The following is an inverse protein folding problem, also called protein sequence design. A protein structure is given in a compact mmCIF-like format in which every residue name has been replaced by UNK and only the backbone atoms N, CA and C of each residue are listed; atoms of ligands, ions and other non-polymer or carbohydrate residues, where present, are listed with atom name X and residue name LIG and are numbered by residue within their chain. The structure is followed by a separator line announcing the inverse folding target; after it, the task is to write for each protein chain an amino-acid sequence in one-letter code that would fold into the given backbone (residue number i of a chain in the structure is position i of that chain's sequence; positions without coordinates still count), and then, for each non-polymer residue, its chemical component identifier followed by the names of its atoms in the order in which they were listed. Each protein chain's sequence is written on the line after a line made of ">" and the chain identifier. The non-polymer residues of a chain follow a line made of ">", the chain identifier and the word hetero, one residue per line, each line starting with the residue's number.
data_IF_109465869836
#
_entry.id   IF_109465869836
#
_cell.length_a   1.000
_cell.length_b   1.000
_cell.length_c   1.000
_cell.angle_alpha   90.00
_cell.angle_beta   90.00
_cell.angle_gamma   90.00
#
_symmetry.space_group_name_H-M   'P 1'
#
loop_
_entity.id
_entity.type
_entity.pdbx_description
1 polymer ?
#
# COMPACT_ATOMS: atom_id res chain seq x y z
N UNK A 1 -18.47 55.10 64.41
CA UNK A 1 -17.50 54.87 63.22
C UNK A 1 -17.45 53.24 62.91
N UNK A 2 -18.53 52.35 62.85
CA UNK A 2 -19.23 52.39 61.34
C UNK A 2 -18.24 52.13 60.51
N UNK A 3 -18.63 51.11 59.74
CA UNK A 3 -18.32 50.32 58.57
C UNK A 3 -16.97 49.37 58.18
N UNK A 4 -17.50 48.29 58.44
CA UNK A 4 -18.02 47.79 56.93
C UNK A 4 -17.49 45.43 57.22
N UNK A 5 -19.30 45.23 57.08
CA UNK A 5 -19.00 44.23 56.94
C UNK A 5 -19.10 44.02 55.23
N UNK A 6 -19.19 42.54 54.46
CA UNK A 6 -18.90 41.99 53.64
C UNK A 6 -18.30 41.56 52.86
N UNK A 7 -17.28 40.60 53.14
CA UNK A 7 -16.70 39.52 52.39
C UNK A 7 -16.36 38.32 52.86
N UNK A 8 -17.18 37.78 52.70
CA UNK A 8 -17.93 36.42 52.09
C UNK A 8 -16.57 35.48 51.84
N UNK A 9 -16.77 34.72 52.39
CA UNK A 9 -17.04 32.98 51.52
C UNK A 9 -16.47 32.97 50.45
N UNK A 10 -14.92 33.16 50.21
CA UNK A 10 -14.09 32.48 49.46
C UNK A 10 -13.36 32.26 49.13
N UNK A 11 -13.28 31.27 50.72
CA UNK A 11 -12.58 29.93 50.31
C UNK A 11 -12.45 28.77 50.02
N UNK A 12 -13.95 28.65 49.65
CA UNK A 12 -14.40 27.55 48.59
C UNK A 12 -13.86 27.87 47.12
N UNK A 13 -12.28 27.65 46.90
CA UNK A 13 -12.03 27.49 45.56
C UNK A 13 -12.99 26.56 44.92
N UNK A 14 -13.98 26.42 44.03
CA UNK A 14 -14.41 25.81 43.27
C UNK A 14 -12.90 24.72 42.40
N UNK A 15 -12.95 24.02 43.01
CA UNK A 15 -12.41 23.16 42.46
C UNK A 15 -13.48 22.46 41.50
N UNK A 16 -13.85 23.14 40.08
CA UNK A 16 -13.91 22.47 39.17
C UNK A 16 -14.16 20.90 39.25
N UNK A 17 -15.31 20.59 38.84
CA UNK A 17 -15.14 19.15 38.84
C UNK A 17 -14.77 18.48 37.64
N UNK A 18 -13.10 18.04 37.87
CA UNK A 18 -12.56 17.56 36.61
C UNK A 18 -13.53 16.71 35.44
N UNK A 19 -14.21 17.11 34.89
CA UNK A 19 -14.63 16.43 34.02
C UNK A 19 -13.99 15.35 33.51
N UNK A 20 -14.06 14.10 33.67
CA UNK A 20 -13.02 13.07 33.18
C UNK A 20 -13.90 12.87 31.59
N UNK A 21 -14.31 13.80 30.83
CA UNK A 21 -13.72 13.82 29.41
C UNK A 21 -11.92 13.67 29.17
N UNK A 22 -11.41 12.84 29.33
CA UNK A 22 -10.57 11.64 28.90
C UNK A 22 -10.90 11.77 27.49
N UNK A 23 -10.77 12.71 26.48
CA UNK A 23 -10.55 13.40 25.19
C UNK A 23 -9.38 12.22 25.08
N UNK A 24 -9.49 10.73 24.32
CA UNK A 24 -8.07 10.06 24.48
C UNK A 24 -7.35 10.97 23.86
N UNK A 25 -6.13 11.28 24.73
CA UNK A 25 -4.57 12.51 24.02
C UNK A 25 -4.53 10.97 22.40
N UNK A 26 -3.86 12.44 21.88
CA UNK A 26 -4.00 12.16 20.54
C UNK A 26 -2.56 11.00 20.05
N UNK A 27 -2.14 10.60 20.77
CA UNK A 27 -1.27 9.45 21.04
C UNK A 27 -1.19 8.47 21.35
N UNK A 28 -2.39 8.17 22.56
CA UNK A 28 -3.39 7.07 22.61
C UNK A 28 -3.98 6.90 21.29
N UNK A 29 -5.38 7.77 20.79
CA UNK A 29 -5.89 7.39 19.81
C UNK A 29 -4.81 6.68 18.42
N UNK A 30 -3.59 7.52 18.32
CA UNK A 30 -2.89 6.71 17.28
C UNK A 30 -2.38 5.51 17.64
N UNK A 31 -2.24 5.31 18.72
CA UNK A 31 -1.65 4.26 19.70
C UNK A 31 -2.60 2.45 19.17
N UNK A 32 -4.12 3.37 19.55
CA UNK A 32 -5.13 2.39 19.13
C UNK A 32 -5.42 2.06 17.80
N UNK A 33 -5.36 3.22 17.01
CA UNK A 33 -5.26 3.28 15.52
C UNK A 33 -4.48 2.44 14.88
N UNK A 34 -3.10 2.47 15.33
CA UNK A 34 -2.08 1.71 14.54
C UNK A 34 -2.16 -0.03 15.23
N UNK A 35 -2.84 -0.22 16.16
CA UNK A 35 -2.96 -1.56 16.60
C UNK A 35 -4.06 -2.61 15.90
N UNK A 36 -5.56 -1.53 15.87
CA UNK A 36 -6.27 -2.24 14.45
C UNK A 36 -5.80 -2.13 13.46
N UNK A 37 -5.35 -0.89 12.78
CA UNK A 37 -4.86 -1.42 11.58
C UNK A 37 -3.79 -2.04 11.39
N UNK A 38 -3.16 -2.47 12.55
CA UNK A 38 -1.99 -3.92 11.65
C UNK A 38 -2.48 -5.22 11.82
N UNK A 39 -3.71 -5.02 12.57
CA UNK A 39 -4.54 -6.51 12.57
C UNK A 39 -5.48 -6.37 11.67
N UNK A 40 -5.79 -5.21 10.97
CA UNK A 40 -6.79 -5.27 9.75
C UNK A 40 -5.34 -5.94 8.84
N UNK A 41 -4.27 -5.14 8.49
CA UNK A 41 -3.55 -5.48 7.18
C UNK A 41 -3.19 -6.70 7.32
N UNK A 42 -2.43 -7.51 8.26
CA UNK A 42 -2.12 -8.92 8.47
C UNK A 42 -3.20 -9.81 8.29
N UNK A 43 -4.58 -9.41 8.19
CA UNK A 43 -5.77 -10.47 7.87
C UNK A 43 -5.47 -10.33 6.03
N UNK A 44 -5.67 -8.84 5.66
CA UNK A 44 -5.45 -8.52 4.68
C UNK A 44 -4.44 -9.41 3.64
N UNK A 45 -3.34 -9.53 4.01
CA UNK A 45 -1.93 -9.54 3.02
C UNK A 45 -2.49 -10.69 2.71
N UNK A 46 -2.49 -11.71 3.34
CA UNK A 46 -3.02 -12.88 3.05
C UNK A 46 -3.58 -13.11 1.34
N UNK A 47 -5.04 -12.76 1.77
CA UNK A 47 -5.69 -12.55 0.62
C UNK A 47 -5.20 -11.38 -0.71
N UNK A 48 -5.02 -10.51 -0.35
CA UNK A 48 -3.95 -10.12 -0.98
C UNK A 48 -3.01 -10.28 -1.86
N UNK A 49 -2.11 -11.04 -1.28
CA UNK A 49 -0.68 -11.89 -2.10
C UNK A 49 -1.54 -12.95 -3.24
N UNK A 50 -2.58 -13.55 -2.69
CA UNK A 50 -2.88 -14.60 -3.39
C UNK A 50 -3.84 -14.44 -4.92
N UNK A 51 -4.73 -13.26 -4.35
CA UNK A 51 -4.73 -12.62 -5.58
C UNK A 51 -3.73 -12.04 -6.92
N UNK A 52 -3.23 -11.34 -5.91
CA UNK A 52 -2.01 -10.60 -6.88
C UNK A 52 -0.97 -11.75 -7.30
N UNK A 53 -0.84 -13.06 -6.82
CA UNK A 53 -0.45 -13.99 -7.54
C UNK A 53 -1.14 -14.96 -8.99
N UNK A 54 -2.10 -15.29 -8.30
CA UNK A 54 -3.33 -15.63 -9.58
C UNK A 54 -3.37 -14.64 -10.62
N UNK A 55 -3.47 -13.54 -10.95
CA UNK A 55 -3.22 -12.14 -11.57
C UNK A 55 -2.21 -12.14 -12.19
N UNK A 56 -0.99 -12.53 -11.71
CA UNK A 56 0.40 -12.59 -12.02
C UNK A 56 0.11 -13.84 -12.68
N UNK A 57 0.03 -14.84 -12.34
CA UNK A 57 0.22 -16.14 -13.47
C UNK A 57 -0.96 -15.97 -14.87
N UNK A 58 -2.10 -15.47 -14.77
CA UNK A 58 -2.83 -15.07 -15.59
C UNK A 58 -1.98 -14.86 -16.70
N UNK A 59 -1.81 -13.37 -16.99
CA UNK A 59 -0.29 -12.62 -17.82
C UNK A 59 0.13 -13.53 -18.10
N UNK A 60 0.46 -15.12 -18.41
CA UNK A 60 1.37 -15.70 -18.92
C UNK A 60 0.69 -15.96 -20.25
N UNK A 61 -0.88 -15.86 -20.10
CA UNK A 61 -1.82 -15.96 -21.52
C UNK A 61 -1.11 -14.85 -22.74
N UNK A 62 -0.96 -13.50 -21.75
CA UNK A 62 -0.42 -12.35 -22.52
C UNK A 62 1.09 -12.76 -22.76
N UNK A 63 1.98 -13.36 -22.04
CA UNK A 63 3.13 -13.84 -22.69
C UNK A 63 3.43 -14.73 -24.05
N UNK A 64 2.64 -15.54 -23.99
CA UNK A 64 2.11 -16.47 -25.17
C UNK A 64 1.79 -15.79 -26.94
N UNK A 65 0.99 -14.12 -26.56
CA UNK A 65 0.76 -13.63 -27.60
C UNK A 65 2.00 -12.05 -27.73
N UNK A 66 2.41 -12.12 -26.62
CA UNK A 66 3.32 -10.62 -27.32
C UNK A 66 4.75 -11.16 -27.19
N UNK A 67 5.23 -12.37 -26.49
CA UNK A 67 6.53 -12.58 -26.70
C UNK A 67 6.84 -14.19 -26.74
N UNK A 68 6.31 -14.76 -27.66
CA UNK A 68 6.02 -16.26 -27.76
C UNK A 68 7.68 -17.19 -28.09
N UNK A 69 8.19 -16.25 -28.39
CA UNK A 69 10.05 -16.16 -28.09
C UNK A 69 10.70 -16.84 -26.95
N UNK A 70 10.25 -16.11 -25.85
CA UNK A 70 10.85 -15.97 -24.22
C UNK A 70 9.92 -16.49 -23.61
N UNK A 71 8.13 -16.58 -23.82
CA UNK A 71 7.09 -17.08 -23.02
C UNK A 71 7.39 -18.26 -21.88
N UNK A 72 7.95 -18.95 -22.84
CA UNK A 72 8.34 -20.80 -21.95
C UNK A 72 9.39 -19.83 -20.51
N UNK A 73 10.01 -19.02 -20.33
CA UNK A 73 11.06 -18.39 -19.62
C UNK A 73 10.31 -17.45 -18.74
N UNK A 74 9.45 -16.68 -19.53
CA UNK A 74 8.81 -15.72 -18.41
C UNK A 74 8.00 -16.61 -17.95
N UNK A 75 7.13 -16.86 -18.19
CA UNK A 75 5.65 -18.16 -17.43
C UNK A 75 6.62 -18.92 -16.11
N UNK A 76 7.61 -19.49 -16.56
CA UNK A 76 8.43 -20.15 -15.86
C UNK A 76 9.10 -19.38 -14.56
N UNK A 77 9.46 -17.79 -14.75
CA UNK A 77 9.95 -17.55 -13.72
C UNK A 77 8.99 -16.46 -12.64
N UNK A 78 7.34 -16.13 -13.52
CA UNK A 78 6.28 -16.01 -12.67
C UNK A 78 5.76 -16.79 -11.81
N UNK A 79 5.95 -18.10 -12.12
CA UNK A 79 5.16 -19.56 -11.46
C UNK A 79 6.55 -19.42 -10.48
N UNK A 80 8.16 -19.42 -10.35
CA UNK A 80 8.91 -19.11 -9.55
C UNK A 80 9.08 -18.36 -8.91
N UNK A 81 8.68 -16.85 -8.89
CA UNK A 81 8.44 -15.54 -7.97
C UNK A 81 7.48 -16.10 -7.31
N UNK A 82 6.17 -16.17 -8.25
CA UNK A 82 4.76 -16.18 -7.17
C UNK A 82 4.95 -17.55 -5.89
N UNK A 83 5.63 -18.55 -6.40
CA UNK A 83 5.33 -19.95 -5.81
C UNK A 83 6.35 -19.55 -4.35
N UNK A 84 7.22 -18.90 -4.74
CA UNK A 84 8.45 -18.37 -3.58
C UNK A 84 7.71 -17.23 -2.83
N UNK A 85 7.30 -16.22 -2.99
CA UNK A 85 6.44 -14.96 -2.00
C UNK A 85 5.23 -15.92 -1.77
N UNK A 86 4.42 -16.80 -1.78
CA UNK A 86 3.08 -17.29 -1.33
C UNK A 86 4.23 -18.12 -0.37
N UNK A 87 4.99 -19.12 -0.13
CA UNK A 87 5.62 -19.94 0.18
C UNK A 87 6.10 -18.98 1.51
N UNK A 88 6.65 -17.66 1.30
CA UNK A 88 7.41 -17.14 2.15
C UNK A 88 6.35 -16.19 3.24
N UNK A 89 5.33 -15.73 2.22
CA UNK A 89 4.74 -14.70 3.44
C UNK A 89 3.76 -15.94 4.05
N UNK A 90 2.91 -17.20 3.54
CA UNK A 90 3.10 -18.42 4.65
C UNK A 90 3.96 -19.03 5.78
N UNK A 91 4.83 -18.95 5.53
CA UNK A 91 5.93 -19.35 6.29
C UNK A 91 6.21 -17.74 7.68
N UNK A 92 5.87 -16.60 6.87
CA UNK A 92 6.31 -15.81 8.35
C UNK A 92 4.89 -15.73 8.65
N UNK A 93 3.38 -15.85 8.25
CA UNK A 93 2.28 -16.44 9.45
C UNK A 93 2.27 -17.07 9.58
N UNK A 94 2.84 -18.42 9.71
CA UNK A 94 3.21 -19.47 10.87
C UNK A 94 4.25 -19.35 11.89
N UNK A 95 5.11 -18.48 11.39
CA UNK A 95 6.10 -18.09 12.52
C UNK A 95 6.02 -17.03 13.57
N UNK A 96 4.50 -16.13 13.36
CA UNK A 96 4.39 -15.08 13.97
C UNK A 96 4.63 -13.64 13.79
N UNK A 97 5.35 -13.46 12.40
CA UNK A 97 6.16 -12.24 12.75
C UNK A 97 5.79 -10.91 12.59
N UNK A 98 5.97 -10.28 12.54
CA UNK A 98 5.37 -8.76 13.27
C UNK A 98 4.94 -8.46 11.84
N UNK A 99 3.93 -7.65 11.70
CA UNK A 99 3.06 -6.77 10.55
C UNK A 99 3.69 -6.05 9.36
N UNK A 100 4.69 -5.18 9.96
CA UNK A 100 5.82 -4.53 9.13
C UNK A 100 6.95 -5.39 8.37
N UNK A 101 7.43 -6.69 8.52
CA UNK A 101 7.87 -7.06 8.08
C UNK A 101 6.85 -7.94 6.91
N UNK A 102 5.55 -8.30 7.31
CA UNK A 102 4.47 -8.91 5.85
C UNK A 102 4.51 -7.73 4.90
N UNK A 103 4.34 -6.25 5.47
CA UNK A 103 4.35 -5.66 4.31
C UNK A 103 5.16 -5.33 3.16
N UNK A 104 7.01 -5.53 4.10
CA UNK A 104 7.81 -5.26 2.89
C UNK A 104 8.18 -6.61 2.46
N UNK A 105 7.78 -7.62 2.68
CA UNK A 105 7.69 -9.18 1.83
C UNK A 105 6.44 -8.96 0.76
N UNK A 106 5.53 -8.27 0.89
CA UNK A 106 4.35 -8.28 -0.01
C UNK A 106 5.01 -7.50 -0.93
N UNK A 107 5.67 -5.91 -0.45
CA UNK A 107 6.17 -4.88 -1.26
C UNK A 107 7.45 -5.74 -2.21
N UNK A 108 8.20 -6.48 -1.65
CA UNK A 108 9.62 -7.00 -2.17
C UNK A 108 8.61 -8.39 -3.43
N UNK A 109 7.91 -8.98 -3.28
CA UNK A 109 7.18 -9.41 -4.05
C UNK A 109 6.32 -8.64 -5.41
N UNK A 110 6.22 -7.97 -5.11
CA UNK A 110 6.03 -7.00 -6.72
C UNK A 110 7.11 -6.55 -6.95
N UNK A 111 8.04 -6.48 -6.46
CA UNK A 111 8.95 -5.64 -7.08
C UNK A 111 10.12 -6.77 -7.64
N UNK A 112 10.59 -8.23 -7.13
CA UNK A 112 10.72 -9.39 -7.92
C UNK A 112 9.86 -10.18 -8.83
N UNK A 113 8.92 -9.73 -8.66
CA UNK A 113 7.16 -10.29 -9.83
C UNK A 113 7.65 -9.40 -11.41
N UNK A 114 7.73 -7.76 -10.72
CA UNK A 114 8.52 -7.30 -11.58
C UNK A 114 9.36 -7.42 -12.63
N UNK A 115 10.55 -7.95 -11.80
CA UNK A 115 12.04 -7.54 -12.85
C UNK A 115 11.82 -9.40 -12.82
N UNK A 116 11.40 -10.65 -12.05
CA UNK A 116 11.11 -11.84 -12.75
C UNK A 116 10.44 -11.78 -14.27
N UNK A 117 9.30 -10.80 -14.67
CA UNK A 117 8.85 -11.10 -15.85
C UNK A 117 9.72 -9.91 -16.79
N UNK A 118 10.03 -8.63 -15.82
CA UNK A 118 10.98 -7.74 -16.81
C UNK A 118 12.54 -8.63 -17.76
N UNK A 119 12.78 -9.35 -17.04
CA UNK A 119 14.59 -9.80 -17.30
C UNK A 119 14.03 -10.54 -18.58
N UNK A 120 12.90 -11.54 -18.48
CA UNK A 120 13.27 -12.68 -19.74
C UNK A 120 12.16 -11.73 -20.83
N UNK A 121 11.44 -11.06 -20.24
CA UNK A 121 10.74 -10.22 -21.60
C UNK A 121 11.76 -9.18 -22.59
N UNK A 122 12.63 -8.40 -21.91
CA UNK A 122 13.92 -7.89 -22.59
C UNK A 122 14.40 -8.66 -23.57
N UNK A 123 14.79 -9.85 -23.11
CA UNK A 123 15.11 -10.64 -23.98
C UNK A 123 14.81 -11.00 -25.51
N UNK A 124 13.39 -10.52 -25.78
CA UNK A 124 12.57 -10.64 -26.91
C UNK A 124 12.74 -10.37 -28.07
N UNK A 125 12.55 -10.76 -29.25
CA UNK A 125 13.50 -10.52 -30.49
C UNK A 125 12.55 -9.33 -31.01
N UNK A 126 11.37 -9.57 -31.07
CA UNK A 126 10.17 -8.33 -31.14
C UNK A 126 10.30 -7.53 -30.32
N UNK A 127 11.34 -6.26 -31.06
CA UNK A 127 11.67 -4.95 -30.11
C UNK A 127 9.89 -4.33 -30.09
N UNK A 128 9.13 -4.40 -31.17
CA UNK A 128 7.59 -3.81 -30.83
C UNK A 128 6.87 -4.10 -29.94
N UNK A 129 6.67 -5.48 -29.99
CA UNK A 129 5.74 -6.33 -28.93
C UNK A 129 6.34 -6.25 -27.72
N UNK A 130 7.58 -6.09 -27.14
CA UNK A 130 8.51 -5.79 -25.98
C UNK A 130 8.09 -4.68 -25.61
N UNK A 131 8.29 -3.45 -26.65
CA UNK A 131 7.77 -2.03 -26.03
C UNK A 131 6.20 -1.44 -26.07
N UNK A 132 5.24 -2.87 -26.59
CA UNK A 132 3.68 -2.73 -26.33
C UNK A 132 3.70 -3.16 -24.79
N UNK A 133 4.22 -3.99 -24.68
CA UNK A 133 4.46 -5.11 -23.57
C UNK A 133 4.99 -4.36 -22.17
N UNK A 134 5.51 -3.64 -22.12
CA UNK A 134 6.16 -2.40 -21.42
C UNK A 134 5.14 -1.35 -20.77
N UNK A 135 4.23 -1.25 -21.15
CA UNK A 135 3.04 -0.61 -20.76
C UNK A 135 1.97 -1.38 -19.83
N UNK A 136 2.50 -2.66 -19.50
CA UNK A 136 1.97 -3.43 -18.50
C UNK A 136 2.62 -3.93 -17.29
N UNK A 137 3.95 -3.25 -16.82
CA UNK A 137 4.83 -2.92 -16.00
C UNK A 137 4.47 -1.91 -15.25
N UNK A 138 3.31 -0.95 -15.58
CA UNK A 138 2.71 -0.19 -14.74
C UNK A 138 1.34 -0.27 -13.61
N UNK A 139 1.18 -2.01 -14.10
CA UNK A 139 0.00 -2.82 -13.44
C UNK A 139 0.85 -2.96 -12.16
N UNK A 140 2.34 -3.42 -12.49
CA UNK A 140 3.23 -3.58 -10.91
C UNK A 140 2.83 -2.37 -9.73
N UNK A 141 3.03 -0.96 -10.49
CA UNK A 141 2.66 -0.06 -10.20
C UNK A 141 1.68 0.23 -8.84
N UNK A 142 0.51 -0.10 -10.10
CA UNK A 142 -0.65 -0.47 -9.20
C UNK A 142 -0.96 -0.98 -8.12
N UNK A 143 -0.64 -2.23 -8.31
CA UNK A 143 -0.97 -3.14 -7.72
C UNK A 143 -0.55 -3.41 -6.42
N UNK A 144 0.52 -2.07 -5.89
CA UNK A 144 0.87 -2.13 -4.47
C UNK A 144 -0.14 -1.12 -3.65
N UNK A 145 -1.22 -0.06 -4.75
CA UNK A 145 -2.05 0.40 -3.80
C UNK A 145 -3.31 -0.61 -3.67
N UNK A 146 -3.68 -1.40 -5.36
CA UNK A 146 -4.87 -2.31 -5.03
C UNK A 146 -5.42 -3.14 -4.49
N UNK A 147 -4.04 -3.91 -4.45
CA UNK A 147 -4.13 -5.48 -3.78
C UNK A 147 -3.81 -5.49 -2.57
N UNK A 148 -3.09 -4.43 -1.77
CA UNK A 148 -2.33 -4.10 -0.69
C UNK A 148 -2.63 -3.20 0.37
N UNK A 149 -3.17 -3.36 1.75
CA UNK A 149 -3.46 -2.34 2.27
C UNK A 149 -2.36 -1.74 2.97
N UNK A 150 -1.02 -1.34 2.59
CA UNK A 150 0.23 -0.80 2.93
C UNK A 150 0.16 -0.18 3.42
N UNK A 151 1.14 0.35 4.58
CA UNK A 151 1.22 1.51 5.03
C UNK A 151 1.74 2.48 3.96
N UNK A 152 0.10 3.71 4.29
CA UNK A 152 0.59 4.99 2.79
C UNK A 152 2.70 5.16 2.07
N UNK A 153 3.80 5.08 3.57
CA UNK A 153 4.79 5.22 3.10
C UNK A 153 5.71 3.65 2.11
N UNK A 154 5.00 2.56 2.71
CA UNK A 154 5.60 1.63 2.03
C UNK A 154 5.25 1.56 0.61
N UNK A 155 4.14 1.66 0.02
CA UNK A 155 3.31 1.80 -1.12
C UNK A 155 3.54 2.76 -1.78
N UNK A 156 3.87 4.26 -1.44
CA UNK A 156 4.77 5.39 -2.56
C UNK A 156 5.98 4.49 -2.59
N UNK A 157 6.87 4.02 -1.52
CA UNK A 157 8.54 3.94 -2.06
C UNK A 157 8.45 2.79 -3.01
N UNK A 158 7.58 1.57 -2.94
CA UNK A 158 7.45 0.52 -3.62
C UNK A 158 6.94 1.07 -5.36
N UNK A 159 5.95 1.65 -5.41
CA UNK A 159 5.40 2.66 -6.26
C UNK A 159 6.62 3.39 -7.29
N UNK A 160 7.59 4.26 -6.28
CA UNK A 160 8.62 4.73 -6.64
C UNK A 160 9.59 4.18 -7.54
N UNK A 161 10.00 2.93 -6.92
CA UNK A 161 11.13 2.07 -6.89
C UNK A 161 10.52 1.46 -8.43
N UNK A 162 9.00 1.00 -8.62
CA UNK A 162 8.64 0.31 -10.09
C UNK A 162 8.91 1.57 -11.04
N UNK A 163 8.35 3.05 -10.72
CA UNK A 163 8.91 4.11 -11.49
C UNK A 163 10.13 3.90 -12.34
N UNK A 164 11.42 4.04 -10.92
CA UNK A 164 12.30 4.13 -11.35
C UNK A 164 13.03 3.12 -12.77
N UNK A 165 12.37 2.02 -12.23
CA UNK A 165 12.73 0.63 -13.49
C UNK A 165 12.40 0.52 -14.31
N UNK A 166 10.59 1.36 -15.02
CA UNK A 166 10.35 1.71 -15.95
C UNK A 166 10.92 3.22 -16.87
N UNK A 167 11.20 3.80 -15.92
CA UNK A 167 12.11 5.37 -16.57
C UNK A 167 13.50 4.39 -17.05
N UNK A 168 14.36 3.87 -16.52
CA UNK A 168 15.28 3.21 -17.06
C UNK A 168 15.46 2.44 -18.00
N UNK A 169 13.86 1.36 -17.82
CA UNK A 169 14.12 0.34 -19.53
C UNK A 169 13.47 0.99 -20.70
N UNK A 170 12.75 2.34 -20.10
CA UNK A 170 12.22 2.98 -21.33
C UNK A 170 13.55 4.12 -22.01
N UNK A 171 14.14 4.51 -21.16
CA UNK A 171 15.53 5.03 -21.39
C UNK A 171 16.36 3.90 -22.46
N UNK A 172 16.72 2.79 -22.06
CA UNK A 172 17.30 2.00 -23.55
C UNK A 172 16.93 0.85 -24.17
N UNK A 173 15.59 1.20 -23.86
CA UNK A 173 14.74 0.76 -25.07
C UNK A 173 14.87 1.45 -26.41
N UNK A 174 14.93 1.18 -27.75
CA UNK A 174 15.16 1.40 -28.84
C UNK A 174 14.19 2.33 -29.48
N UNK A 175 13.75 2.95 -29.02
CA UNK A 175 12.42 3.59 -29.36
C UNK A 175 12.45 5.04 -29.98
N UNK A 176 11.72 5.44 -30.57
CA UNK A 176 11.25 7.01 -31.08
C UNK A 176 11.38 8.04 -29.79
N UNK A 177 11.87 9.08 -30.03
CA UNK A 177 11.64 9.99 -28.94
C UNK A 177 10.34 10.29 -28.34
N UNK A 178 9.39 10.44 -29.73
CA UNK A 178 7.97 10.48 -28.94
C UNK A 178 7.19 9.36 -27.99
N UNK A 179 8.07 8.42 -28.54
CA UNK A 179 6.78 7.11 -27.73
C UNK A 179 7.83 7.26 -26.16
N UNK A 180 9.27 7.36 -26.23
CA UNK A 180 9.96 7.77 -24.68
C UNK A 180 9.38 9.00 -23.83
N UNK A 181 8.63 9.71 -24.62
CA UNK A 181 8.04 11.02 -23.72
C UNK A 181 6.76 10.55 -23.38
N UNK A 182 5.94 9.91 -24.34
CA UNK A 182 4.22 10.13 -24.17
C UNK A 182 4.39 8.77 -22.77
N UNK A 183 5.01 7.88 -23.06
CA UNK A 183 5.16 6.72 -21.94
C UNK A 183 5.99 7.20 -20.56
N UNK A 184 6.80 8.21 -20.61
CA UNK A 184 7.19 8.97 -19.55
C UNK A 184 6.42 9.32 -18.62
N UNK A 185 5.37 10.10 -19.74
CA UNK A 185 4.25 11.29 -19.11
C UNK A 185 2.86 10.40 -18.70
N UNK A 186 3.05 9.31 -19.27
CA UNK A 186 2.30 7.93 -19.12
C UNK A 186 2.16 7.56 -17.65
N UNK A 187 3.73 6.91 -17.23
CA UNK A 187 3.95 6.43 -15.88
C UNK A 187 3.85 7.60 -14.93
N UNK A 188 4.20 8.66 -15.35
CA UNK A 188 3.99 9.84 -13.87
C UNK A 188 2.90 9.95 -13.81
N UNK A 189 1.80 9.60 -14.71
CA UNK A 189 0.52 10.15 -14.31
C UNK A 189 -0.14 9.01 -13.90
N UNK A 190 0.34 8.03 -13.82
CA UNK A 190 -0.32 6.33 -13.14
C UNK A 190 0.13 6.55 -11.86
N UNK A 191 1.34 7.18 -11.88
CA UNK A 191 1.97 6.94 -10.77
C UNK A 191 1.39 8.12 -9.50
N UNK A 192 1.24 9.58 -10.24
CA UNK A 192 0.47 10.46 -9.12
C UNK A 192 -0.90 10.27 -8.39
N UNK A 193 -1.74 9.83 -10.09
CA UNK A 193 -3.09 9.02 -9.50
C UNK A 193 -3.17 7.78 -8.91
N UNK A 194 -2.77 7.20 -8.64
CA UNK A 194 -2.38 5.97 -7.94
C UNK A 194 -2.09 6.53 -6.28
N UNK A 195 -1.43 7.17 -6.65
CA UNK A 195 -0.78 7.72 -4.90
C UNK A 195 -1.65 8.57 -4.81
N UNK A 196 -2.29 9.62 -5.65
CA UNK A 196 -3.57 9.99 -5.10
C UNK A 196 -4.36 9.51 -4.68
N UNK A 197 -5.07 8.21 -5.18
CA UNK A 197 -6.23 7.31 -4.34
C UNK A 197 -6.10 7.02 -3.22
N UNK A 198 -4.54 6.50 -3.33
CA UNK A 198 -4.12 5.85 -2.09
C UNK A 198 -4.27 6.61 -0.87
N UNK A 199 -3.63 7.67 -0.90
CA UNK A 199 -3.81 9.14 -0.03
C UNK A 199 -5.51 8.97 0.56
N UNK A 200 -6.60 9.60 -0.60
CA UNK A 200 -7.36 9.50 -0.16
C UNK A 200 -8.01 8.52 0.53
N UNK A 201 -7.92 7.04 0.20
CA UNK A 201 -8.53 5.77 0.54
C UNK A 201 -7.77 5.77 2.54
N UNK A 202 -6.75 6.35 2.76
CA UNK A 202 -5.68 6.00 3.72
C UNK A 202 -6.73 7.54 4.40
N UNK A 203 -6.96 8.70 4.11
CA UNK A 203 -7.57 9.67 5.07
C UNK A 203 -9.09 9.24 5.28
N UNK A 204 -9.75 8.37 4.03
CA UNK A 204 -11.22 7.84 5.30
C UNK A 204 -11.53 6.97 5.64
N UNK A 205 -10.17 5.80 5.40
CA UNK A 205 -9.92 4.67 6.92
C UNK A 205 -9.49 5.51 8.12
N UNK A 206 -8.92 6.78 8.32
CA UNK A 206 -8.91 7.20 9.67
C UNK A 206 -10.13 7.80 9.77
N UNK A 207 -11.40 8.54 9.19
CA UNK A 207 -12.19 8.78 9.39
C UNK A 207 -13.44 8.45 9.76
N UNK A 208 -13.18 6.76 9.21
CA UNK A 208 -14.12 5.96 9.78
C UNK A 208 -13.80 5.35 10.61
N UNK A 209 -12.59 4.98 11.04
CA UNK A 209 -12.11 4.40 12.46
C UNK A 209 -12.19 5.55 13.56
N UNK A 210 -12.20 7.32 13.41
CA UNK A 210 -12.96 7.97 14.63
C UNK A 210 -14.33 7.72 15.02
N UNK A 211 -15.01 7.79 13.80
CA UNK A 211 -16.61 7.65 13.84
C UNK A 211 -16.82 6.46 14.71
N UNK A 212 -16.61 5.27 14.51
CA UNK A 212 -16.32 4.10 14.87
C UNK A 212 -16.05 4.51 16.36
N UNK A 213 -14.90 5.04 16.78
CA UNK A 213 -14.20 5.03 17.84
C UNK A 213 -15.12 6.02 18.85
N UNK A 214 -16.05 7.15 18.32
CA UNK A 214 -17.06 8.15 18.96
C UNK A 214 -18.27 6.87 19.14
N UNK A 215 -18.54 6.48 18.25
CA UNK A 215 -20.03 5.58 18.07
C UNK A 215 -20.07 4.36 19.56
N UNK A 216 -18.75 4.03 19.65
CA UNK A 216 -18.44 2.98 21.10
C UNK A 216 -18.47 3.57 22.23
N UNK A 217 -17.95 4.94 22.28
CA UNK A 217 -17.86 6.00 23.48
C UNK A 217 -19.17 6.47 23.97
N UNK A 218 -19.96 7.06 22.79
CA UNK A 218 -21.19 6.53 22.89
C UNK A 218 -22.34 5.71 23.73
N UNK A 219 -22.02 4.38 22.87
CA UNK A 219 -23.00 3.43 23.15
C UNK A 219 -22.31 2.80 25.30
N UNK A 220 -21.34 3.21 25.59
CA UNK A 220 -20.75 3.00 26.48
C UNK A 220 -21.40 3.36 27.37
N UNK A 221 -21.30 5.41 27.43
CA UNK A 221 -22.05 6.01 28.28
C UNK A 221 -24.08 5.97 28.22
N UNK A 222 -24.48 4.82 27.56
CA UNK A 222 -25.44 4.94 27.45
C UNK A 222 -26.43 3.49 27.93
N UNK A 223 -25.18 2.71 28.52
CA UNK A 223 -25.45 1.46 29.15
C UNK A 223 -24.62 1.43 30.66
#
# INVERSE_FOLDING_TARGET
>A
MNERASSRVADAVDSEPHDPRQELGAAELRILYRTEAQAKRRKEARPGLWIAVVIYVLFSVSDLLLIPDVAALTITARFAVGLTALLVLEAQLRRGVATDWLDVTCAGAIIFGYLGWLGPASMGANKESVAYYMVFGTIFMMSANLFFTFRFKVSIITSTIILCILYVVNYFLPASLTYKMVFGTFYVSCFTFTSYVNWKLNEERYNVFLNALEAKIQHNEAT
#
